data_IF_468177736704
#
_entry.id   IF_468177736704
#
_cell.length_a   1.000
_cell.length_b   1.000
_cell.length_c   1.000
_cell.angle_alpha   90.00
_cell.angle_beta   90.00
_cell.angle_gamma   90.00
#
_symmetry.space_group_name_H-M   'P 1'
#
loop_
_entity.id
_entity.type
_entity.pdbx_description
1 polymer ?
#
# COMPACT_ATOMS: atom_id res chain seq x y z
N UNK A 1 -22.59 -15.99 -33.78
CA UNK A 1 -21.95 -15.94 -32.44
C UNK A 1 -21.58 -14.08 -32.41
N UNK A 2 -22.37 -13.57 -32.00
CA UNK A 2 -21.97 -11.81 -31.56
C UNK A 2 -21.03 -11.79 -30.71
N UNK A 3 -20.22 -10.71 -31.13
CA UNK A 3 -18.52 -10.43 -30.50
C UNK A 3 -19.84 -9.41 -29.51
N UNK A 4 -19.93 -9.95 -27.45
CA UNK A 4 -20.72 -9.20 -27.15
C UNK A 4 -19.31 -8.25 -26.57
N UNK A 5 -18.82 -6.55 -27.03
CA UNK A 5 -17.83 -6.04 -26.18
C UNK A 5 -18.20 -6.48 -25.06
N UNK A 6 -16.80 -6.70 -25.06
CA UNK A 6 -16.52 -6.92 -22.75
C UNK A 6 -16.49 -5.44 -22.55
N UNK A 7 -17.40 -5.65 -21.48
CA UNK A 7 -17.39 -4.05 -20.49
C UNK A 7 -17.24 -4.33 -19.41
N UNK A 8 -16.30 -3.11 -18.76
CA UNK A 8 -16.17 -3.07 -17.20
C UNK A 8 -17.22 -3.22 -16.13
N UNK A 9 -18.29 -2.65 -16.62
CA UNK A 9 -19.40 -2.38 -16.03
C UNK A 9 -19.92 -3.93 -15.65
N UNK A 10 -20.13 -4.95 -16.62
CA UNK A 10 -20.36 -6.36 -16.23
C UNK A 10 -19.23 -6.96 -15.19
N UNK A 11 -18.31 -6.61 -14.76
CA UNK A 11 -17.86 -6.86 -13.46
C UNK A 11 -17.64 -6.19 -12.67
N UNK A 12 -18.29 -5.04 -12.67
CA UNK A 12 -18.07 -3.71 -11.49
C UNK A 12 -18.52 -4.37 -10.54
N UNK A 13 -19.59 -4.91 -9.93
CA UNK A 13 -19.31 -5.42 -8.55
C UNK A 13 -18.41 -6.37 -7.65
N UNK A 14 -18.09 -7.43 -9.06
CA UNK A 14 -17.64 -8.69 -8.62
C UNK A 14 -15.85 -8.24 -8.59
N UNK A 15 -15.50 -7.25 -9.61
CA UNK A 15 -14.26 -7.23 -9.36
C UNK A 15 -13.79 -5.74 -8.71
N UNK A 16 -14.61 -4.72 -8.37
CA UNK A 16 -14.46 -3.14 -7.63
C UNK A 16 -15.28 -3.49 -6.51
N UNK A 17 -15.95 -3.84 -5.97
CA UNK A 17 -16.74 -4.17 -4.72
C UNK A 17 -16.09 -4.80 -3.47
N UNK A 18 -15.48 -5.89 -3.76
CA UNK A 18 -14.73 -6.34 -2.81
C UNK A 18 -13.50 -5.26 -2.57
N UNK A 19 -12.55 -4.92 -3.26
CA UNK A 19 -11.83 -3.38 -3.28
C UNK A 19 -12.13 -2.36 -2.50
N UNK A 20 -13.38 -2.29 -2.71
CA UNK A 20 -13.94 -1.01 -1.88
C UNK A 20 -14.44 -1.15 -0.80
N UNK A 21 -14.73 -2.66 -0.09
CA UNK A 21 -14.82 -2.50 0.92
C UNK A 21 -13.89 -2.93 1.82
N UNK A 22 -12.62 -3.94 0.68
CA UNK A 22 -11.73 -4.21 1.46
C UNK A 22 -10.51 -2.52 2.17
N UNK A 23 -10.85 -1.62 0.88
CA UNK A 23 -10.05 -0.05 1.55
C UNK A 23 -10.74 0.07 2.56
N UNK A 24 -12.35 0.17 2.62
CA UNK A 24 -13.21 0.60 3.77
C UNK A 24 -12.67 0.46 5.36
N UNK A 25 -12.83 -1.51 4.92
CA UNK A 25 -11.91 -1.81 6.27
C UNK A 25 -10.82 -1.33 6.89
N UNK A 26 -9.65 -1.18 5.55
CA UNK A 26 -8.48 -0.72 6.07
C UNK A 26 -8.57 1.00 6.80
N UNK A 27 -9.38 1.56 5.86
CA UNK A 27 -9.19 3.07 6.36
C UNK A 27 -9.56 3.31 7.54
N UNK A 28 -11.18 2.49 8.81
CA UNK A 28 -11.66 2.72 9.67
C UNK A 28 -10.48 2.25 10.97
N UNK A 29 -10.00 1.12 10.63
CA UNK A 29 -9.16 0.41 11.60
C UNK A 29 -8.04 0.91 12.02
N UNK A 30 -6.92 1.80 10.93
CA UNK A 30 -6.00 2.06 10.65
C UNK A 30 -5.84 2.71 11.54
N UNK A 31 -6.55 4.18 11.63
CA UNK A 31 -6.44 4.92 12.59
C UNK A 31 -6.55 4.81 14.36
N UNK A 32 -7.11 3.53 14.33
CA UNK A 32 -7.60 3.66 15.72
C UNK A 32 -6.46 2.36 16.63
N UNK A 33 -5.76 1.27 15.22
CA UNK A 33 -4.91 0.08 16.29
C UNK A 33 -3.24 1.20 16.98
N UNK A 34 -3.01 2.10 16.60
CA UNK A 34 -1.92 2.99 17.78
C UNK A 34 -2.78 3.61 18.93
N UNK A 35 -3.65 3.95 18.85
CA UNK A 35 -4.86 4.38 19.86
C UNK A 35 -5.02 3.17 20.91
N UNK A 36 -5.67 2.07 20.45
CA UNK A 36 -6.09 0.99 20.92
C UNK A 36 -4.99 0.14 21.45
N UNK A 37 -3.52 0.52 21.15
CA UNK A 37 -2.09 -0.17 22.16
C UNK A 37 -1.74 0.46 23.03
N UNK A 38 -2.24 2.41 23.03
CA UNK A 38 -2.10 2.65 24.08
C UNK A 38 -3.12 2.97 25.06
N UNK A 39 -4.37 2.78 24.84
CA UNK A 39 -5.54 2.71 25.50
C UNK A 39 -5.41 0.77 26.51
N UNK A 40 -4.48 0.33 26.01
CA UNK A 40 -3.92 -1.43 26.55
C UNK A 40 -2.72 -1.01 27.30
N UNK A 41 -2.24 0.30 28.24
CA UNK A 41 -1.00 0.76 28.44
C UNK A 41 0.38 0.06 27.63
N UNK A 42 0.37 0.44 26.28
CA UNK A 42 1.25 0.24 25.44
C UNK A 42 2.04 1.73 25.48
N UNK A 43 2.96 1.73 25.52
CA UNK A 43 4.02 3.42 25.67
C UNK A 43 3.81 3.43 23.91
N UNK A 44 3.93 4.73 23.47
CA UNK A 44 4.01 5.43 22.15
C UNK A 44 4.97 4.30 21.05
N UNK A 45 5.80 4.48 22.10
CA UNK A 45 7.24 3.16 20.88
C UNK A 45 6.39 1.85 20.59
N UNK A 46 6.17 1.27 21.83
CA UNK A 46 5.19 -0.01 21.50
C UNK A 46 3.77 0.48 20.73
N UNK A 47 3.15 1.24 20.75
CA UNK A 47 2.21 1.33 19.33
C UNK A 47 2.22 1.40 18.28
N UNK A 48 3.32 2.14 17.69
CA UNK A 48 4.30 2.26 16.81
C UNK A 48 5.23 1.03 15.94
N UNK A 49 5.25 0.10 16.77
CA UNK A 49 6.20 -1.41 16.64
C UNK A 49 4.79 -1.97 16.14
N UNK A 50 3.56 -2.35 17.19
CA UNK A 50 2.45 -3.00 16.98
C UNK A 50 1.73 -2.43 15.44
N UNK A 51 1.56 -1.33 15.26
CA UNK A 51 1.36 -0.85 13.92
C UNK A 51 2.62 -1.73 12.79
N UNK A 52 3.59 -1.19 12.81
CA UNK A 52 4.81 -2.23 12.51
C UNK A 52 4.11 -3.26 11.90
N UNK A 53 3.71 -4.14 12.63
CA UNK A 53 3.20 -5.00 12.38
C UNK A 53 2.63 -5.78 11.18
N UNK A 54 1.87 -4.91 10.58
CA UNK A 54 1.07 -4.72 9.35
C UNK A 54 2.28 -4.57 8.20
N UNK A 55 3.08 -4.06 8.30
CA UNK A 55 4.12 -4.46 7.06
C UNK A 55 5.19 -5.41 7.04
N UNK A 56 5.02 -5.88 8.42
CA UNK A 56 5.86 -7.15 8.65
C UNK A 56 5.32 -8.51 8.39
N UNK A 57 4.26 -8.67 8.41
CA UNK A 57 2.65 -9.61 8.34
C UNK A 57 2.83 -9.28 6.79
N UNK A 58 2.68 -8.16 6.26
CA UNK A 58 2.60 -7.74 4.58
C UNK A 58 3.81 -8.56 4.22
N UNK A 59 5.25 -8.26 4.16
CA UNK A 59 6.08 -8.82 3.96
C UNK A 59 6.60 -10.13 3.95
N UNK A 60 6.10 -11.19 5.30
CA UNK A 60 6.30 -12.00 5.09
C UNK A 60 5.84 -13.04 4.67
N UNK A 61 3.99 -12.67 3.82
CA UNK A 61 3.37 -13.00 3.49
C UNK A 61 3.59 -12.74 1.46
N UNK A 62 4.35 -12.16 1.32
CA UNK A 62 4.19 -11.45 -0.34
C UNK A 62 4.77 -12.35 -1.38
N UNK A 63 5.88 -13.24 -0.54
CA UNK A 63 6.26 -14.68 -1.54
C UNK A 63 5.33 -15.73 -1.23
N UNK A 64 4.93 -16.01 -0.26
CA UNK A 64 3.74 -17.14 0.02
C UNK A 64 2.51 -17.04 -0.50
N UNK A 65 2.03 -15.77 -0.75
CA UNK A 65 0.60 -14.98 -1.79
C UNK A 65 0.95 -15.81 -3.10
N UNK A 66 2.03 -15.33 -3.64
CA UNK A 66 2.21 -15.82 -4.98
C UNK A 66 2.28 -17.32 -5.58
N UNK A 67 2.78 -18.28 -4.24
CA UNK A 67 2.43 -19.69 -4.50
C UNK A 67 1.26 -19.85 -3.84
N UNK A 68 0.43 -19.32 -2.87
CA UNK A 68 -1.20 -19.70 -2.74
C UNK A 68 -1.95 -19.39 -3.88
N UNK A 69 -1.71 -18.42 -4.53
CA UNK A 69 -2.83 -17.84 -5.62
C UNK A 69 -2.10 -18.72 -6.94
N UNK A 70 -1.20 -19.52 -6.84
CA UNK A 70 -1.04 -20.07 -8.27
C UNK A 70 -1.72 -21.67 -7.54
N UNK A 71 -1.63 -21.91 -6.45
CA UNK A 71 -1.87 -23.69 -5.93
C UNK A 71 -3.33 -23.65 -5.93
N UNK A 72 -3.59 -22.28 -5.54
CA UNK A 72 -5.76 -22.72 -5.08
C UNK A 72 -6.30 -22.04 -6.11
N UNK A 73 -5.75 -20.86 -6.40
CA UNK A 73 -6.75 -19.88 -7.71
C UNK A 73 -6.93 -18.52 -6.85
N UNK A 74 -6.83 -17.74 -7.65
CA UNK A 74 -6.97 -16.12 -6.69
C UNK A 74 -8.20 -16.00 -6.03
N UNK A 75 -9.49 -16.48 -6.66
CA UNK A 75 -10.62 -16.58 -6.01
C UNK A 75 -10.50 -16.96 -3.95
N UNK A 76 -10.16 -18.32 -4.22
CA UNK A 76 -9.96 -19.44 -2.86
C UNK A 76 -8.90 -18.52 -2.10
N UNK A 77 -7.82 -17.93 -2.72
CA UNK A 77 -6.55 -17.04 -1.68
C UNK A 77 -7.30 -15.88 -1.25
N UNK A 78 -8.22 -14.95 -1.86
CA UNK A 78 -9.26 -14.30 -1.73
C UNK A 78 -9.62 -13.81 -0.27
N UNK A 79 -10.35 -15.53 -0.38
CA UNK A 79 -11.25 -15.72 0.52
C UNK A 79 -10.58 -16.11 1.85
N UNK A 80 -9.46 -17.08 1.76
CA UNK A 80 -8.30 -17.32 2.50
C UNK A 80 -7.91 -16.38 3.58
N UNK A 81 -7.53 -14.88 2.53
CA UNK A 81 -6.88 -13.81 3.00
C UNK A 81 -8.20 -13.13 4.00
N UNK A 82 -9.25 -13.18 3.67
CA UNK A 82 -10.75 -12.57 3.97
C UNK A 82 -10.47 -13.02 5.40
N UNK A 83 -11.04 -14.47 5.27
CA UNK A 83 -10.72 -15.80 6.95
C UNK A 83 -10.11 -14.72 7.52
N UNK A 84 -8.28 -14.68 7.57
CA UNK A 84 -6.98 -14.34 8.21
C UNK A 84 -7.73 -13.00 8.92
N UNK A 85 -7.89 -12.35 7.74
CA UNK A 85 -7.97 -10.62 8.32
C UNK A 85 -9.46 -10.49 9.66
N UNK A 86 -10.50 -11.70 9.07
CA UNK A 86 -11.52 -11.64 10.41
C UNK A 86 -11.37 -12.05 11.17
N UNK A 87 -10.38 -13.11 11.35
CA UNK A 87 -9.43 -13.67 12.27
C UNK A 87 -8.40 -12.79 13.20
N UNK A 88 -8.15 -12.19 12.22
CA UNK A 88 -7.31 -10.65 12.70
C UNK A 88 -8.04 -9.90 13.96
N UNK A 89 -8.83 -9.28 13.44
CA UNK A 89 -10.10 -8.31 13.56
C UNK A 89 -10.81 -8.83 15.21
N UNK A 90 -10.96 -10.31 14.74
CA UNK A 90 -11.88 -10.61 16.35
C UNK A 90 -10.70 -11.25 17.51
N UNK A 91 -9.33 -11.33 17.21
CA UNK A 91 -8.39 -11.03 17.99
C UNK A 91 -8.17 -9.85 18.72
N UNK A 92 -8.16 -8.64 17.57
CA UNK A 92 -8.44 -7.41 17.94
C UNK A 92 -9.43 -7.06 19.03
N UNK A 93 -10.41 -7.57 18.62
CA UNK A 93 -11.03 -7.16 19.55
C UNK A 93 -11.95 -7.65 21.05
N UNK A 94 -11.57 -9.18 20.94
CA UNK A 94 -11.59 -9.94 21.85
C UNK A 94 -10.61 -9.31 23.27
N UNK A 95 -9.63 -9.21 22.52
CA UNK A 95 -8.57 -8.75 23.78
C UNK A 95 -8.74 -7.09 23.90
N UNK A 96 -9.49 -5.88 23.03
CA UNK A 96 -9.48 -4.91 24.17
C UNK A 96 -10.10 -4.61 25.53
N UNK A 97 -9.81 -3.71 25.95
CA UNK A 97 -9.84 -3.68 27.52
C UNK A 97 -9.34 -5.01 28.66
N UNK A 98 -8.31 -5.86 27.95
CA UNK A 98 -7.54 -6.56 28.62
C UNK A 98 -6.16 -6.21 28.77
N UNK A 99 -5.78 -6.42 30.18
CA UNK A 99 -4.28 -5.89 30.54
C UNK A 99 -2.88 -6.50 29.46
N UNK A 100 -2.12 -6.36 30.47
CA UNK A 100 -0.59 -6.47 29.48
C UNK A 100 -0.31 -7.59 28.63
N UNK A 101 -0.83 -8.88 29.33
CA UNK A 101 -0.45 -9.89 28.20
C UNK A 101 -1.58 -9.77 27.16
N UNK A 102 -2.94 -9.08 27.18
CA UNK A 102 -3.47 -9.10 25.51
C UNK A 102 -2.88 -7.96 24.56
N UNK A 103 -1.87 -7.73 24.69
CA UNK A 103 -0.99 -6.41 24.01
C UNK A 103 -0.48 -7.65 23.01
N UNK A 104 0.33 -8.76 23.40
CA UNK A 104 0.99 -9.80 22.52
C UNK A 104 -0.01 -10.33 21.68
N UNK A 105 -1.41 -10.61 22.29
CA UNK A 105 -2.29 -11.15 21.14
C UNK A 105 -3.20 -9.87 20.07
N UNK A 106 -3.05 -8.96 20.52
CA UNK A 106 -3.39 -7.69 20.18
C UNK A 106 -2.91 -7.15 19.19
N UNK A 107 -1.52 -7.58 19.02
CA UNK A 107 -0.55 -7.56 17.94
C UNK A 107 0.02 -8.61 16.72
N UNK A 108 -0.38 -9.82 17.64
CA UNK A 108 -0.74 -11.06 16.32
C UNK A 108 -1.91 -10.77 15.48
N UNK A 109 -2.61 -10.59 16.07
CA UNK A 109 -3.91 -9.86 15.34
C UNK A 109 -3.82 -8.45 14.11
N UNK A 110 -3.07 -7.44 14.41
CA UNK A 110 -2.34 -6.97 13.72
C UNK A 110 -1.72 -7.16 13.07
N UNK A 111 -0.79 -8.35 13.44
CA UNK A 111 0.38 -8.76 11.93
C UNK A 111 -0.41 -9.78 10.95
N UNK A 112 -1.42 -10.47 11.49
CA UNK A 112 -2.41 -11.26 10.62
C UNK A 112 -3.33 -10.65 9.63
N UNK A 113 -3.58 -9.00 10.21
CA UNK A 113 -4.11 -8.03 8.96
C UNK A 113 -2.61 -7.78 7.69
N UNK A 114 -2.41 -7.43 8.13
CA UNK A 114 -1.16 -7.20 7.49
C UNK A 114 -0.80 -8.19 6.34
N UNK A 115 -0.48 -9.43 7.06
CA UNK A 115 -0.70 -10.50 5.95
C UNK A 115 -1.51 -10.77 5.04
N UNK A 116 -2.81 -11.28 5.66
CA UNK A 116 -4.44 -10.47 4.74
C UNK A 116 -4.22 -9.82 3.29
N UNK A 117 -3.98 -8.62 4.40
CA UNK A 117 -3.81 -7.09 3.39
C UNK A 117 -3.13 -7.71 2.23
N UNK A 118 -1.61 -7.68 2.36
CA UNK A 118 -0.79 -8.80 0.64
C UNK A 118 -1.56 -9.94 -0.06
N UNK A 119 -2.08 -10.84 0.71
CA UNK A 119 -2.54 -12.06 0.23
C UNK A 119 -3.86 -11.60 -0.74
N UNK A 120 -4.60 -10.70 -0.37
CA UNK A 120 -6.05 -10.21 -0.83
C UNK A 120 -5.20 -9.14 -1.76
N UNK A 121 -4.87 -7.82 -1.41
CA UNK A 121 -3.96 -7.60 -2.74
C UNK A 121 -3.49 -7.96 -3.97
N UNK A 122 -2.69 -9.00 -4.14
CA UNK A 122 -1.60 -9.69 -4.52
C UNK A 122 -2.94 -11.13 -5.52
N UNK A 123 -3.91 -11.46 -4.79
CA UNK A 123 -4.28 -12.30 -5.79
C UNK A 123 -5.65 -11.36 -6.00
N UNK A 124 -6.73 -10.71 -5.76
CA UNK A 124 -7.01 -9.25 -6.51
C UNK A 124 -6.52 -8.74 -7.69
N UNK A 125 -5.40 -8.35 -7.85
CA UNK A 125 -4.43 -7.60 -8.64
C UNK A 125 -4.28 -8.62 -10.04
N UNK A 126 -3.95 -10.03 -9.44
CA UNK A 126 -3.65 -10.86 -10.63
C UNK A 126 -5.45 -11.29 -10.89
N UNK A 127 -6.67 -11.61 -10.69
CA UNK A 127 -7.65 -11.57 -10.82
C UNK A 127 -7.86 -11.13 -12.08
N UNK A 128 -8.00 -9.72 -11.64
CA UNK A 128 -8.50 -8.70 -12.31
C UNK A 128 -7.81 -8.48 -13.75
N UNK A 129 -6.24 -8.94 -13.66
CA UNK A 129 -5.45 -9.03 -14.85
C UNK A 129 -5.53 -9.85 -15.74
N UNK A 130 -6.32 -10.73 -14.97
CA UNK A 130 -6.87 -12.43 -15.78
C UNK A 130 -7.97 -12.15 -16.28
N UNK A 131 -8.95 -11.93 -15.71
CA UNK A 131 -9.99 -11.30 -16.35
C UNK A 131 -10.54 -10.08 -16.99
N UNK A 132 -9.57 -9.58 -17.30
CA UNK A 132 -9.76 -8.51 -18.35
C UNK A 132 -8.80 -8.82 -19.57
N UNK A 133 -9.64 -8.37 -20.95
CA UNK A 133 -8.51 -8.12 -22.07
C UNK A 133 -7.40 -6.69 -21.89
N UNK A 134 -5.89 -7.52 -22.42
CA UNK A 134 -5.06 -6.49 -22.69
C UNK A 134 -5.23 -5.06 -22.63
N UNK A 135 -5.94 -4.87 -23.58
CA UNK A 135 -6.23 -3.50 -23.98
C UNK A 135 -6.67 -2.48 -23.14
N UNK A 136 -7.45 -3.55 -22.12
CA UNK A 136 -8.33 -2.67 -20.94
C UNK A 136 -7.70 -2.82 -19.56
N UNK A 137 -6.75 -4.17 -19.28
CA UNK A 137 -6.31 -4.10 -18.17
C UNK A 137 -5.49 -2.88 -17.24
N UNK A 138 -4.74 -1.88 -17.66
CA UNK A 138 -4.46 -0.95 -17.40
C UNK A 138 -5.43 0.32 -16.90
N UNK A 139 -6.54 0.41 -17.64
CA UNK A 139 -7.59 1.35 -17.23
C UNK A 139 -8.55 0.31 -16.06
N UNK A 140 -8.49 -1.08 -15.89
CA UNK A 140 -9.04 -1.92 -15.17
C UNK A 140 -8.39 -1.71 -13.68
N UNK A 141 -7.36 -1.78 -14.08
CA UNK A 141 -6.09 -1.81 -12.69
C UNK A 141 -6.27 -0.13 -11.90
N UNK A 142 -6.14 0.85 -12.40
CA UNK A 142 -6.16 2.41 -12.01
C UNK A 142 -7.62 2.50 -11.99
N UNK A 143 -8.54 1.54 -12.20
CA UNK A 143 -9.95 2.08 -11.27
C UNK A 143 -9.90 1.37 -9.93
N UNK A 144 -9.18 -0.02 -10.06
CA UNK A 144 -9.20 -0.77 -9.30
C UNK A 144 -8.00 -0.08 -7.26
N UNK A 145 -7.12 0.71 -7.86
CA UNK A 145 -6.69 1.49 -6.99
C UNK A 145 -7.20 2.71 -6.89
N UNK A 146 -8.28 3.33 -7.47
CA UNK A 146 -9.17 4.30 -7.04
C UNK A 146 -10.58 4.12 -6.52
N UNK A 147 -11.36 2.66 -6.32
CA UNK A 147 -12.30 2.22 -5.27
C UNK A 147 -11.85 2.07 -4.57
N UNK A 148 -10.54 1.39 -4.29
CA UNK A 148 -9.99 1.33 -3.04
C UNK A 148 -9.38 2.31 -2.36
N UNK A 149 -9.25 3.40 -2.65
CA UNK A 149 -8.51 4.51 -2.32
C UNK A 149 -10.20 5.53 -1.87
N UNK A 150 -11.58 5.23 -2.33
CA UNK A 150 -12.36 5.77 -2.03
C UNK A 150 -12.99 4.97 -0.22
N UNK A 151 -12.79 3.61 -0.91
CA UNK A 151 -13.01 3.05 0.95
C UNK A 151 -12.35 3.41 1.81
N UNK A 152 -10.66 3.89 1.11
CA UNK A 152 -10.47 4.16 3.01
C UNK A 152 -10.48 5.79 3.02
N UNK A 153 -10.91 6.15 2.20
CA UNK A 153 -11.53 7.45 2.39
C UNK A 153 -12.56 7.72 3.11
N UNK A 154 -13.64 6.46 2.75
CA UNK A 154 -14.78 6.32 3.75
C UNK A 154 -15.17 5.85 5.25
N UNK A 155 -13.48 5.08 5.33
CA UNK A 155 -13.65 4.08 6.07
C UNK A 155 -13.85 4.89 7.36
N UNK A 156 -12.60 5.74 7.89
CA UNK A 156 -12.30 6.94 9.05
C UNK A 156 -13.53 7.28 9.62
N UNK A 157 -14.05 8.12 8.69
CA UNK A 157 -15.63 8.78 8.75
C UNK A 157 -17.01 7.43 9.56
N UNK A 158 -16.89 6.51 8.95
CA UNK A 158 -17.53 5.20 9.47
C UNK A 158 -17.16 4.71 10.94
N UNK A 159 -15.67 4.86 10.61
CA UNK A 159 -15.12 4.55 12.42
C UNK A 159 -15.70 5.26 13.18
N UNK A 160 -15.19 7.10 13.03
CA UNK A 160 -15.62 7.81 13.81
C UNK A 160 -16.98 7.55 14.06
N UNK A 161 -18.01 7.49 13.37
CA UNK A 161 -19.28 7.44 13.48
C UNK A 161 -20.06 6.37 14.65
N UNK A 162 -19.11 5.13 14.22
CA UNK A 162 -19.38 3.38 15.40
C UNK A 162 -18.31 4.22 16.70
N UNK A 163 -17.22 4.69 16.53
CA UNK A 163 -16.76 5.35 17.93
C UNK A 163 -17.29 6.27 18.66
N UNK A 164 -18.55 6.99 18.25
CA UNK A 164 -19.26 7.43 19.54
C UNK A 164 -20.09 6.49 19.59
N UNK A 165 -20.58 5.63 19.37
CA UNK A 165 -21.09 4.23 20.23
C UNK A 165 -20.85 3.37 20.29
N UNK A 166 -19.78 3.06 20.27
CA UNK A 166 -19.07 1.42 21.21
C UNK A 166 -18.14 2.01 21.63
N UNK A 167 -17.27 3.43 21.31
CA UNK A 167 -15.48 3.84 21.79
C UNK A 167 -14.69 2.94 20.37
N UNK A 168 -13.82 2.61 21.06
CA UNK A 168 -13.02 2.10 20.18
C UNK A 168 -12.68 0.79 19.39
N UNK A 169 -13.38 0.09 20.04
CA UNK A 169 -14.30 -1.54 19.05
C UNK A 169 -14.98 -0.85 17.87
N UNK A 170 -15.72 0.12 17.74
CA UNK A 170 -16.70 0.62 16.83
C UNK A 170 -15.75 0.51 15.57
N UNK A 171 -14.86 0.95 15.35
CA UNK A 171 -13.82 1.19 14.21
C UNK A 171 -13.68 0.27 13.96
N UNK A 172 -13.37 -1.25 14.47
CA UNK A 172 -12.91 -2.67 14.08
C UNK A 172 -14.40 -3.26 13.66
N UNK A 173 -15.74 -3.29 14.63
CA UNK A 173 -16.61 -3.75 13.76
C UNK A 173 -17.17 -3.04 12.77
N UNK A 174 -16.85 -1.87 12.23
CA UNK A 174 -16.97 -1.36 10.84
C UNK A 174 -16.19 -2.21 9.97
N UNK A 175 -14.77 -2.60 10.59
CA UNK A 175 -13.65 -3.25 9.45
C UNK A 175 -14.36 -4.45 9.34
N UNK A 176 -14.94 -5.34 10.55
CA UNK A 176 -15.39 -6.63 10.66
C UNK A 176 -16.43 -6.94 9.60
N UNK A 177 -17.45 -6.00 9.36
CA UNK A 177 -19.05 -5.93 8.41
C UNK A 177 -18.32 -5.62 7.00
N UNK A 178 -17.30 -4.76 6.92
CA UNK A 178 -16.72 -4.62 5.26
C UNK A 178 -16.25 -5.92 4.91
N UNK A 179 -15.40 -6.41 6.08
CA UNK A 179 -14.39 -7.66 5.64
C UNK A 179 -15.47 -8.83 5.34
N UNK A 180 -16.23 -9.18 5.77
CA UNK A 180 -17.72 -10.01 5.47
C UNK A 180 -18.09 -9.85 4.64
N UNK A 181 -18.66 -8.42 4.31
CA UNK A 181 -19.32 -8.13 3.28
C UNK A 181 -18.29 -8.21 1.48
N UNK A 182 -16.95 -7.85 1.59
CA UNK A 182 -16.18 -8.43 0.74
C UNK A 182 -15.73 -9.94 0.33
N UNK A 183 -16.03 -10.18 1.73
CA UNK A 183 -15.80 -12.12 1.37
C UNK A 183 -17.23 -12.67 0.34
N UNK A 184 -18.63 -12.12 1.47
CA UNK A 184 -19.46 -12.66 0.10
C UNK A 184 -19.45 -12.21 -1.15
N UNK A 185 -19.02 -11.02 -1.47
CA UNK A 185 -19.26 -11.05 -2.68
C UNK A 185 -18.04 -11.72 -3.84
N UNK A 186 -16.80 -12.03 -2.95
CA UNK A 186 -15.84 -12.97 -3.35
C UNK A 186 -16.32 -14.39 -3.43
N UNK A 187 -17.24 -14.93 -3.10
CA UNK A 187 -18.15 -15.97 -2.86
C UNK A 187 -19.08 -16.09 -4.74
N UNK A 188 -19.50 -15.42 -4.48
CA UNK A 188 -20.20 -15.10 -6.06
C UNK A 188 -18.93 -14.89 -7.33
N UNK A 189 -17.92 -14.63 -6.90
CA UNK A 189 -17.12 -14.17 -8.55
C UNK A 189 -16.86 -15.52 -8.73
N UNK A 190 -16.84 -15.97 -9.87
CA UNK A 190 -15.89 -17.07 -11.33
C UNK A 190 -15.04 -17.27 -10.78
N UNK A 191 -14.64 -18.47 -10.35
CA UNK A 191 -12.87 -19.07 -10.39
C UNK A 191 -12.85 -19.26 -11.92
N UNK A 192 -10.98 -18.40 -11.85
CA UNK A 192 -10.31 -18.40 -12.93
C UNK A 192 -9.63 -19.99 -13.32
N UNK A 193 -9.48 -20.58 -14.62
CA UNK A 193 -9.18 -21.80 -15.10
C UNK A 193 -7.90 -21.49 -15.30
N UNK A 194 -6.51 -21.68 -14.88
CA UNK A 194 -5.24 -21.17 -15.81
C UNK A 194 -4.80 -22.73 -16.11
N UNK A 195 -4.51 -21.92 -17.61
CA UNK A 195 -3.86 -22.94 -18.69
C UNK A 195 -2.69 -23.38 -18.30
N UNK A 196 -2.25 -24.60 -18.18
CA UNK A 196 -0.87 -25.28 -17.90
C UNK A 196 0.33 -24.81 -18.10
N UNK A 197 -0.23 -23.86 -20.03
CA UNK A 197 1.43 -23.41 -20.43
C UNK A 197 1.50 -21.55 -19.94
N UNK A 198 0.20 -21.19 -19.27
CA UNK A 198 0.55 -20.01 -18.58
C UNK A 198 1.31 -20.38 -17.21
N UNK A 199 1.02 -21.37 -16.71
CA UNK A 199 2.05 -22.06 -15.63
C UNK A 199 3.16 -22.22 -16.00
N UNK A 200 3.71 -22.99 -16.75
CA UNK A 200 4.81 -23.42 -17.48
C UNK A 200 5.68 -21.75 -17.71
N UNK A 201 4.97 -20.95 -18.33
CA UNK A 201 5.61 -20.11 -18.91
C UNK A 201 6.12 -19.25 -17.34
N UNK A 202 5.41 -18.90 -16.67
CA UNK A 202 5.37 -18.29 -15.26
C UNK A 202 6.82 -18.75 -14.40
N UNK A 203 7.01 -20.00 -14.63
CA UNK A 203 8.32 -21.00 -13.61
C UNK A 203 9.92 -21.05 -14.53
N UNK A 204 9.83 -20.06 -15.76
CA UNK A 204 10.78 -19.79 -16.43
C UNK A 204 12.07 -18.60 -16.33
N UNK A 205 11.70 -17.76 -15.44
CA UNK A 205 12.24 -16.60 -15.26
C UNK A 205 12.72 -16.84 -13.58
N UNK A 206 13.78 -16.69 -13.32
CA UNK A 206 14.80 -16.81 -11.97
C UNK A 206 14.25 -15.60 -11.38
N UNK A 207 14.02 -15.58 -10.25
CA UNK A 207 14.22 -14.89 -9.10
C UNK A 207 15.56 -13.28 -9.56
N UNK A 208 16.80 -14.58 -8.88
CA UNK A 208 18.00 -14.22 -9.14
C UNK A 208 18.79 -13.51 -10.19
N UNK A 209 17.89 -14.30 -11.22
CA UNK A 209 18.44 -13.63 -12.48
C UNK A 209 18.28 -11.97 -12.80
N UNK A 210 16.96 -11.56 -12.74
CA UNK A 210 16.92 -10.37 -12.37
C UNK A 210 17.11 -9.56 -11.14
N UNK A 211 17.52 -9.67 -9.61
CA UNK A 211 18.20 -9.36 -9.08
C UNK A 211 19.60 -8.73 -9.52
N UNK A 212 20.46 -9.89 -9.82
CA UNK A 212 22.04 -9.77 -10.43
C UNK A 212 22.00 -8.88 -11.78
N UNK A 213 21.15 -8.57 -12.96
CA UNK A 213 20.49 -8.03 -13.95
C UNK A 213 20.49 -6.36 -13.52
N UNK A 214 19.66 -6.18 -12.37
CA UNK A 214 19.27 -5.20 -12.09
C UNK A 214 19.39 -4.28 -10.88
N UNK A 215 20.55 -5.00 -9.96
CA UNK A 215 20.84 -4.62 -8.82
C UNK A 215 21.04 -3.42 -8.62
N UNK A 216 21.68 -2.44 -9.91
CA UNK A 216 21.95 -1.24 -8.74
C UNK A 216 20.70 -0.37 -9.18
N UNK A 217 19.81 -0.61 -9.89
CA UNK A 217 18.54 0.24 -10.04
C UNK A 217 17.41 -0.27 -8.90
N UNK A 218 17.61 -1.31 -8.35
CA UNK A 218 17.50 -1.65 -6.83
C UNK A 218 17.99 -1.04 -5.94
N UNK A 219 19.08 -0.74 -5.62
CA UNK A 219 19.81 -0.08 -4.53
C UNK A 219 19.91 1.23 -4.97
N UNK A 220 19.64 2.28 -6.24
CA UNK A 220 19.07 3.59 -6.31
C UNK A 220 17.81 4.00 -6.23
N UNK A 221 17.07 3.62 -7.11
CA UNK A 221 15.60 4.39 -7.34
C UNK A 221 15.09 3.28 -6.13
N UNK A 222 15.37 1.97 -6.18
CA UNK A 222 14.32 1.23 -4.99
C UNK A 222 14.46 1.64 -3.75
N UNK A 223 15.71 2.33 -3.87
CA UNK A 223 15.94 2.95 -2.11
C UNK A 223 15.12 4.36 -1.96
N UNK A 224 14.82 4.69 -3.13
CA UNK A 224 14.17 5.86 -2.96
C UNK A 224 12.62 5.39 -2.59
N UNK A 225 12.04 4.45 -3.42
CA UNK A 225 10.94 3.36 -2.98
C UNK A 225 10.67 3.15 -1.82
N UNK A 226 11.87 2.16 -1.09
CA UNK A 226 11.99 1.96 0.49
C UNK A 226 11.45 3.50 1.46
N UNK A 227 12.68 4.84 0.89
CA UNK A 227 12.08 5.88 1.63
C UNK A 227 11.13 6.38 2.12
N UNK A 228 10.60 6.47 0.39
CA UNK A 228 9.26 6.88 0.16
C UNK A 228 7.93 6.38 1.00
N UNK A 229 8.25 4.74 1.03
CA UNK A 229 7.43 3.81 1.08
C UNK A 229 6.93 3.69 3.08
N UNK A 230 8.44 4.23 3.19
CA UNK A 230 8.59 4.67 4.64
C UNK A 230 7.97 5.49 5.45
N UNK A 231 8.11 6.64 4.71
CA UNK A 231 7.53 7.81 5.21
C UNK A 231 5.66 7.98 5.17
N UNK A 232 5.60 7.26 4.16
CA UNK A 232 4.40 6.57 3.72
C UNK A 232 3.06 6.47 4.99
N UNK A 233 4.04 5.11 5.38
CA UNK A 233 3.28 4.61 6.26
C UNK A 233 3.57 4.80 7.76
N UNK A 234 4.52 5.57 8.01
CA UNK A 234 5.07 6.67 9.06
C UNK A 234 3.66 7.31 9.31
N UNK A 235 3.60 7.97 8.46
CA UNK A 235 2.32 9.20 8.54
C UNK A 235 0.97 8.22 9.34
N UNK A 236 0.79 7.72 8.61
CA UNK A 236 -0.62 6.93 8.98
C UNK A 236 -0.33 6.26 10.48
N UNK A 237 0.87 6.50 11.01
CA UNK A 237 0.90 6.19 12.65
C UNK A 237 1.31 7.30 13.28
N UNK A 238 1.66 8.29 12.95
CA UNK A 238 2.13 9.65 13.54
C UNK A 238 1.13 10.28 13.85
N UNK A 239 0.14 10.36 13.30
CA UNK A 239 -0.84 11.21 13.26
C UNK A 239 -1.66 10.97 14.36
N UNK A 240 -2.33 9.61 14.73
CA UNK A 240 -3.13 9.36 15.87
C UNK A 240 -1.76 9.55 17.05
N UNK A 241 -0.65 8.78 16.75
CA UNK A 241 0.42 9.27 18.06
C UNK A 241 0.33 10.45 18.84
N UNK A 242 0.28 11.83 17.81
CA UNK A 242 0.21 12.79 18.14
C UNK A 242 -1.02 13.52 18.58
N UNK A 243 -2.13 13.20 17.68
CA UNK A 243 -3.87 13.49 18.55
C UNK A 243 -3.74 12.57 19.63
N UNK A 244 -3.33 12.01 20.19
CA UNK A 244 -3.19 10.93 21.82
C UNK A 244 -2.38 11.76 22.17
N UNK A 245 -0.89 12.41 21.70
CA UNK A 245 0.12 12.62 22.61
C UNK A 245 -0.98 14.62 22.96
N UNK A 246 -1.25 15.15 22.08
CA UNK A 246 -2.42 16.10 22.68
C UNK A 246 -3.19 16.42 23.42
N UNK A 247 -3.99 15.09 23.62
CA UNK A 247 -5.15 14.55 24.45
C UNK A 247 -6.30 14.89 23.22
N UNK A 248 -6.10 14.44 22.09
CA UNK A 248 -7.27 14.71 21.59
C UNK A 248 -8.44 13.12 21.46
N UNK A 249 -9.66 13.25 21.51
CA UNK A 249 -10.37 11.78 21.48
C UNK A 249 -10.20 11.23 20.15
N UNK A 250 -10.64 10.04 20.29
CA UNK A 250 -10.23 8.90 18.91
C UNK A 250 -11.58 9.40 17.94
N UNK A 251 -11.96 9.72 18.61
CA UNK A 251 -13.36 10.37 17.13
C UNK A 251 -12.65 11.59 16.52
N UNK A 252 -12.20 12.64 17.39
CA UNK A 252 -11.51 13.62 16.28
C UNK A 252 -10.33 12.90 15.65
N UNK A 253 -9.52 12.23 16.51
CA UNK A 253 -8.54 11.73 15.63
C UNK A 253 -8.63 11.07 14.02
N UNK A 254 -9.83 10.20 14.11
CA UNK A 254 -10.52 9.40 13.39
C UNK A 254 -11.12 10.35 12.17
N UNK A 255 -11.65 11.50 12.90
CA UNK A 255 -11.81 12.47 11.36
C UNK A 255 -11.03 13.25 10.70
N UNK A 256 -9.79 14.06 11.40
CA UNK A 256 -8.62 14.37 11.44
C UNK A 256 -7.71 13.23 10.11
N UNK A 257 -7.82 12.17 10.45
CA UNK A 257 -7.46 11.14 9.13
C UNK A 257 -8.39 10.87 8.11
N UNK A 258 -9.60 11.20 8.69
CA UNK A 258 -10.77 11.16 7.16
C UNK A 258 -10.03 12.36 6.11
N UNK A 259 -10.41 13.55 6.71
CA UNK A 259 -10.37 14.69 5.93
C UNK A 259 -8.56 15.19 5.31
N UNK A 260 -7.36 14.29 5.89
CA UNK A 260 -6.74 14.22 5.56
C UNK A 260 -6.70 13.02 4.27
N UNK A 261 -7.24 12.31 4.15
CA UNK A 261 -7.48 11.27 2.97
C UNK A 261 -8.90 12.05 2.03
N UNK A 262 -9.64 13.25 2.51
CA UNK A 262 -10.27 13.58 1.27
C UNK A 262 -9.25 14.52 0.16
N UNK A 263 -8.24 15.37 0.97
CA UNK A 263 -7.52 15.97 0.50
C UNK A 263 -6.57 14.68 -0.98
N UNK A 264 -5.80 14.01 -0.24
CA UNK A 264 -5.25 12.53 -0.60
C UNK A 264 -5.53 12.52 -2.04
N UNK A 265 -6.90 11.99 -2.08
CA UNK A 265 -8.11 11.32 -2.88
C UNK A 265 -8.25 12.08 -4.37
N UNK A 266 -8.59 13.53 -3.53
CA UNK A 266 -8.82 14.63 -4.62
C UNK A 266 -7.43 15.23 -5.79
N UNK A 267 -5.98 15.20 -4.86
CA UNK A 267 -4.82 15.29 -5.72
C UNK A 267 -4.47 14.24 -6.54
N UNK A 268 -4.20 13.17 -6.09
CA UNK A 268 -4.19 12.04 -7.03
C UNK A 268 -3.94 12.20 -8.48
N UNK A 269 -5.68 12.36 -9.44
CA UNK A 269 -5.52 12.41 -10.50
C UNK A 269 -4.90 14.08 -10.94
N UNK A 270 -4.91 15.52 -10.56
CA UNK A 270 -4.19 16.35 -10.84
C UNK A 270 -2.66 16.05 -11.44
N UNK A 271 -2.59 15.53 -10.23
CA UNK A 271 -0.70 14.78 -10.01
C UNK A 271 -0.50 14.36 -11.21
N UNK A 272 -1.29 12.70 -11.65
CA UNK A 272 -0.72 11.89 -12.64
C UNK A 272 -0.90 12.80 -14.12
N UNK A 273 -1.48 14.02 -14.11
CA UNK A 273 -1.28 15.34 -15.76
C UNK A 273 0.06 15.43 -15.60
N UNK A 274 0.28 15.90 -14.30
CA UNK A 274 1.79 16.83 -14.15
C UNK A 274 2.78 16.03 -14.28
N UNK A 275 2.96 14.61 -13.86
CA UNK A 275 3.55 13.74 -14.00
C UNK A 275 3.96 13.06 -15.49
N UNK A 276 2.76 13.25 -16.06
CA UNK A 276 2.81 12.63 -17.64
C UNK A 276 2.96 13.68 -18.57
N UNK A 277 3.01 15.22 -18.17
CA UNK A 277 3.26 16.27 -19.06
C UNK A 277 5.00 17.05 -18.70
N UNK A 278 5.34 16.78 -16.97
CA UNK A 278 6.82 17.07 -16.71
C UNK A 278 7.63 16.52 -16.35
N UNK A 279 6.77 15.08 -16.38
CA UNK A 279 7.68 13.79 -16.22
C UNK A 279 7.26 13.44 -14.65
N UNK A 280 8.07 12.23 -13.89
CA UNK A 280 8.19 11.69 -12.55
C UNK A 280 9.16 12.41 -11.82
N UNK A 281 9.92 13.31 -11.86
CA UNK A 281 10.43 13.90 -10.91
C UNK A 281 9.92 14.89 -10.44
N UNK A 282 8.67 15.60 -11.47
CA UNK A 282 8.49 17.12 -10.59
C UNK A 282 7.28 16.59 -9.66
N UNK A 283 7.02 15.08 -9.55
CA UNK A 283 5.72 14.63 -8.49
C UNK A 283 6.23 13.88 -7.48
N UNK A 284 7.57 13.33 -7.78
CA UNK A 284 7.89 12.41 -6.80
C UNK A 284 8.87 13.43 -5.31
N UNK A 285 9.67 14.25 -5.91
CA UNK A 285 10.38 14.87 -4.80
C UNK A 285 9.69 15.93 -4.39
N UNK A 286 8.80 16.85 -4.94
CA UNK A 286 7.40 17.77 -4.11
C UNK A 286 6.57 16.81 -3.00
N UNK A 287 6.30 15.58 -3.47
CA UNK A 287 5.56 14.40 -2.45
C UNK A 287 6.93 14.55 -0.97
N UNK A 288 7.68 13.82 -1.42
CA UNK A 288 8.85 13.80 -0.19
C UNK A 288 9.10 14.89 0.45
N UNK A 289 9.05 16.00 -0.63
CA UNK A 289 9.63 16.94 0.55
C UNK A 289 8.69 18.06 1.81
N UNK A 290 7.25 17.62 0.94
CA UNK A 290 6.00 18.08 1.91
C UNK A 290 5.55 17.60 2.42
N UNK A 291 5.51 16.29 2.37
CA UNK A 291 5.06 15.07 3.71
C UNK A 291 6.53 15.20 4.97
N UNK A 292 7.84 15.82 4.44
CA UNK A 292 8.70 15.95 5.46
C UNK A 292 8.86 16.73 5.96
N UNK A 293 8.40 18.16 5.55
CA UNK A 293 8.01 19.19 6.07
C UNK A 293 6.82 19.21 6.96
N UNK A 294 5.94 18.38 6.19
CA UNK A 294 5.16 18.23 7.59
C UNK A 294 5.00 17.58 8.63
N UNK A 295 5.79 16.17 9.19
CA UNK A 295 6.24 15.85 9.79
C UNK A 295 7.21 16.64 11.06
N UNK A 296 7.59 17.55 10.34
CA UNK A 296 8.25 18.77 11.13
C UNK A 296 7.34 19.93 11.79
N UNK A 297 6.28 20.32 11.20
CA UNK A 297 5.23 21.14 11.37
C UNK A 297 4.43 20.50 12.36
N UNK A 298 4.25 19.47 12.46
CA UNK A 298 3.63 18.91 13.43
C UNK A 298 3.53 18.64 14.90
N UNK A 299 5.08 18.90 14.98
CA UNK A 299 5.45 18.73 16.19
C UNK A 299 5.57 20.27 17.00
N UNK A 300 4.85 21.21 16.43
CA UNK A 300 4.19 22.74 16.30
C UNK A 300 2.97 22.70 16.79
N UNK A 301 2.40 21.36 16.17
CA UNK A 301 0.46 21.26 16.88
C UNK A 301 0.40 21.20 18.08
N UNK A 302 -0.74 21.88 18.88
CA UNK A 302 -1.30 22.07 19.91
C UNK A 302 -3.30 21.81 20.14
N UNK A 303 -3.28 21.72 19.10
CA UNK A 303 -4.83 21.75 18.81
C UNK A 303 -5.51 21.08 17.55
N UNK A 304 -6.65 20.81 17.89
CA UNK A 304 -7.24 19.86 16.73
C UNK A 304 -7.25 20.52 15.09
N UNK A 305 -7.53 21.74 15.18
CA UNK A 305 -7.66 22.82 13.82
C UNK A 305 -5.74 22.70 13.60
N UNK A 306 -4.78 22.59 14.71
CA UNK A 306 -3.73 22.83 13.71
C UNK A 306 -3.21 21.51 13.14
N UNK A 307 -3.50 20.57 14.18
CA UNK A 307 -3.56 18.87 13.30
C UNK A 307 -3.82 19.04 12.45
N UNK A 308 -5.18 18.93 12.20
CA UNK A 308 -6.14 19.18 11.21
C UNK A 308 -5.19 19.96 9.95
N UNK A 309 -4.60 20.74 9.70
CA UNK A 309 -4.56 21.56 8.55
C UNK A 309 -2.76 21.36 8.09
N UNK A 310 -2.39 20.83 9.14
CA UNK A 310 -0.88 20.05 8.95
C UNK A 310 -1.47 17.93 8.51
N UNK A 311 -2.07 17.74 8.86
CA UNK A 311 -2.65 16.43 8.48
C UNK A 311 -3.20 16.47 7.01
N UNK A 312 -4.21 17.61 6.60
CA UNK A 312 -4.43 17.79 5.40
C UNK A 312 -3.07 17.97 4.11
N UNK A 313 -1.99 19.01 4.62
CA UNK A 313 -0.50 18.78 3.88
C UNK A 313 0.06 17.57 3.71
N UNK A 314 -0.41 16.87 4.84
CA UNK A 314 0.23 15.53 4.53
C UNK A 314 -0.48 14.71 3.79
N UNK A 315 -1.56 14.72 3.39
CA UNK A 315 -3.04 14.37 2.71
C UNK A 315 -2.46 15.16 1.21
N UNK A 316 -2.34 16.29 1.00
CA UNK A 316 -1.45 16.86 -0.24
C UNK A 316 -0.26 16.19 -0.36
N UNK A 317 0.25 16.12 0.68
CA UNK A 317 2.15 15.03 0.11
C UNK A 317 1.62 14.22 -0.59
N UNK A 318 0.79 13.46 -0.34
CA UNK A 318 0.68 11.96 -0.23
C UNK A 318 0.34 11.74 -1.36
N UNK A 319 -1.47 12.40 -1.49
CA UNK A 319 -1.99 12.41 -3.05
C UNK A 319 -1.43 12.58 -4.17
N UNK A 320 -0.36 13.68 -4.31
CA UNK A 320 0.70 14.04 -5.32
C UNK A 320 1.55 12.95 -5.69
N UNK A 321 1.73 12.39 -5.02
CA UNK A 321 2.91 11.13 -5.04
C UNK A 321 2.48 9.96 -5.60
N UNK A 322 0.56 9.83 -5.16
CA UNK A 322 0.34 8.93 -5.83
C UNK A 322 0.50 8.17 -6.99
N UNK A 323 0.64 6.94 -7.03
CA UNK A 323 0.98 6.08 -8.49
C UNK A 323 2.42 6.24 -8.51
N UNK A 324 3.69 7.00 -8.08
CA UNK A 324 4.75 7.32 -8.37
C UNK A 324 5.41 5.85 -8.60
N UNK A 325 5.79 5.50 -7.09
CA UNK A 325 6.03 3.87 -7.06
C UNK A 325 5.46 2.81 -8.19
N UNK A 326 4.31 2.53 -8.86
CA UNK A 326 3.89 1.92 -9.89
C UNK A 326 4.32 2.38 -11.18
N UNK A 327 4.35 4.01 -11.07
CA UNK A 327 5.17 4.41 -12.62
C UNK A 327 6.53 4.07 -12.92
N UNK A 328 7.51 4.64 -11.63
CA UNK A 328 8.51 4.52 -11.92
C UNK A 328 9.18 2.69 -12.19
N UNK A 329 8.41 1.69 -11.31
CA UNK A 329 8.25 0.81 -11.81
C UNK A 329 7.79 0.26 -13.15
N UNK A 330 7.35 0.49 -13.76
CA UNK A 330 6.92 0.13 -15.13
C UNK A 330 7.89 0.83 -16.06
N UNK A 331 8.30 2.25 -15.89
CA UNK A 331 9.65 2.71 -16.57
C UNK A 331 11.01 1.98 -16.54
N UNK A 332 11.25 1.67 -15.61
CA UNK A 332 12.68 0.75 -15.77
C UNK A 332 12.21 -1.16 -15.44
N UNK A 333 11.24 -1.17 -15.72
CA UNK A 333 11.01 -2.87 -15.82
C UNK A 333 11.35 -3.80 -17.13
N UNK A 334 12.16 -4.59 -17.15
CA UNK A 334 12.07 -5.37 -18.47
C UNK A 334 10.80 -5.56 -19.23
N UNK A 335 11.01 -6.22 -20.59
CA UNK A 335 9.89 -6.43 -21.54
C UNK A 335 9.72 -8.05 -20.77
N UNK A 336 11.08 -8.84 -20.43
CA UNK A 336 11.10 -10.41 -20.42
C UNK A 336 11.55 -10.42 -19.01
N UNK A 337 10.42 -10.84 -18.25
CA UNK A 337 10.43 -11.29 -16.38
C UNK A 337 10.33 -9.80 -16.04
N UNK A 338 9.11 -9.25 -16.93
CA UNK A 338 8.29 -7.68 -16.01
C UNK A 338 7.92 -8.58 -14.72
N UNK A 339 6.91 -9.72 -14.62
CA UNK A 339 6.34 -10.05 -13.04
C UNK A 339 7.16 -9.91 -12.35
N UNK A 340 8.14 -10.88 -12.47
CA UNK A 340 9.42 -11.05 -11.30
C UNK A 340 9.78 -9.89 -10.89
N UNK A 341 10.29 -8.45 -12.27
CA UNK A 341 11.00 -7.31 -11.42
C UNK A 341 9.44 -6.64 -10.70
N UNK A 342 8.56 -6.42 -11.00
CA UNK A 342 7.25 -6.10 -10.45
C UNK A 342 7.02 -6.54 -9.16
N UNK A 343 7.63 -8.30 -8.76
CA UNK A 343 6.69 -8.65 -7.47
C UNK A 343 8.32 -8.04 -6.26
N UNK A 344 9.75 -7.79 -6.96
CA UNK A 344 10.62 -7.47 -5.91
C UNK A 344 10.90 -5.86 -5.92
N UNK A 345 9.74 -4.80 -6.77
CA UNK A 345 9.84 -3.32 -6.46
C UNK A 345 8.95 -3.72 -5.79
N UNK A 346 7.71 -4.74 -5.54
CA UNK A 346 6.94 -4.37 -4.26
C UNK A 346 7.13 -5.14 -3.24
N UNK A 347 8.15 -5.73 -3.24
CA UNK A 347 9.43 -6.35 -2.34
C UNK A 347 9.62 -4.89 -1.13
N UNK A 348 10.35 -4.06 -2.03
CA UNK A 348 10.95 -3.19 -1.29
C UNK A 348 10.15 -1.75 -0.70
N UNK A 349 8.89 -1.73 -1.39
CA UNK A 349 7.88 -0.99 -1.25
C UNK A 349 7.32 -1.42 0.24
N UNK A 350 7.17 -2.59 0.31
CA UNK A 350 6.33 -3.28 1.29
C UNK A 350 7.13 -3.43 2.61
N UNK A 351 8.43 -3.22 2.33
CA UNK A 351 9.66 -2.97 3.34
C UNK A 351 9.94 -1.88 3.91
N UNK A 352 9.65 -0.63 3.02
CA UNK A 352 9.84 0.44 3.28
C UNK A 352 8.15 0.83 4.46
N UNK A 353 7.53 0.47 4.26
CA UNK A 353 6.11 -0.14 4.89
C UNK A 353 6.37 -0.34 6.32
N UNK A 354 7.00 -1.63 6.28
CA UNK A 354 7.54 -1.99 7.66
C UNK A 354 8.94 -1.07 8.30
N UNK A 355 9.75 -1.03 7.67
CA UNK A 355 10.77 0.18 8.45
C UNK A 355 10.58 1.26 9.03
N UNK A 356 9.63 2.17 8.28
CA UNK A 356 9.20 3.44 8.88
C UNK A 356 8.28 3.25 10.30
N UNK A 357 7.45 2.67 10.38
CA UNK A 357 7.43 2.69 11.91
C UNK A 357 8.49 1.72 13.00
N UNK A 358 9.17 1.04 12.59
CA UNK A 358 9.85 0.77 12.93
C UNK A 358 11.50 2.22 13.52
N UNK A 359 11.46 2.71 12.45
CA UNK A 359 12.13 4.04 12.67
C UNK A 359 11.61 4.49 13.88
N UNK A 360 10.67 5.17 13.36
CA UNK A 360 9.81 5.90 14.16
C UNK A 360 9.61 5.67 15.47
N UNK A 361 9.22 4.37 15.83
CA UNK A 361 9.77 3.03 17.32
C UNK A 361 10.60 2.96 17.85
N UNK A 362 11.97 2.81 17.36
CA UNK A 362 12.85 2.88 17.97
C UNK A 362 13.70 3.83 18.68
N UNK A 363 13.29 5.25 17.69
CA UNK A 363 13.75 6.57 17.80
C UNK A 363 13.13 7.36 19.12
N UNK A 364 11.94 7.21 18.91
CA UNK A 364 10.56 7.65 19.83
C UNK A 364 11.09 6.73 21.59
N UNK A 365 11.28 5.51 21.63
CA UNK A 365 11.78 4.50 22.76
C UNK A 365 13.32 5.26 23.39
N UNK A 366 14.29 5.68 22.99
CA UNK A 366 15.62 6.28 22.86
C UNK A 366 15.32 7.78 23.19
N UNK A 367 14.74 8.61 22.47
CA UNK A 367 14.60 9.85 22.93
C UNK A 367 13.04 10.97 22.37
N UNK A 368 11.96 9.81 22.77
CA UNK A 368 10.75 10.58 23.08
C UNK A 368 10.29 10.55 21.47
N UNK A 369 8.89 10.72 21.41
CA UNK A 369 7.87 11.11 20.25
C UNK A 369 8.25 11.65 19.44
N UNK A 370 8.78 13.67 19.49
CA UNK A 370 9.50 14.59 18.98
C UNK A 370 10.06 14.10 18.21
N UNK A 371 11.10 13.63 19.05
CA UNK A 371 12.35 13.31 18.05
C UNK A 371 12.13 11.82 17.37
N UNK A 372 11.42 11.32 17.15
CA UNK A 372 10.93 10.18 15.84
C UNK A 372 10.13 11.07 14.78
N UNK A 373 9.27 11.76 15.60
CA UNK A 373 8.53 12.39 14.30
C UNK A 373 9.96 13.23 13.58
N UNK A 374 10.56 14.29 14.26
CA UNK A 374 11.37 15.12 13.19
C UNK A 374 12.55 13.89 12.28
N UNK A 375 12.89 12.70 12.92
CA UNK A 375 14.00 11.66 12.41
C UNK A 375 13.02 11.03 11.00
N UNK A 376 11.67 10.98 11.05
CA UNK A 376 10.47 10.79 10.33
C UNK A 376 10.82 11.86 9.10
N UNK A 377 10.46 12.96 9.35
CA UNK A 377 10.82 13.80 8.42
C UNK A 377 11.85 13.72 7.86
N UNK A 378 12.98 14.21 7.89
CA UNK A 378 14.29 14.01 7.90
C UNK A 378 14.59 12.76 6.71
N UNK A 379 13.52 11.53 7.07
CA UNK A 379 14.01 10.50 5.60
C UNK A 379 13.43 11.06 4.58
N UNK A 380 11.93 11.80 5.00
CA UNK A 380 11.44 12.37 3.75
C UNK A 380 12.43 12.83 2.75
N UNK A 381 13.46 14.19 3.50
CA UNK A 381 14.49 14.86 2.58
C UNK A 381 15.39 14.37 2.43
N UNK A 382 15.90 12.74 3.10
CA UNK A 382 16.60 12.16 2.51
C UNK A 382 16.28 11.55 1.08
N UNK A 383 14.55 10.79 1.05
CA UNK A 383 13.77 10.60 0.27
C UNK A 383 13.95 11.43 -0.87
N UNK A 384 13.79 12.66 -0.84
CA UNK A 384 13.52 13.69 -1.97
C UNK A 384 15.04 13.69 -2.63
N UNK A 385 16.17 13.86 -2.17
CA UNK A 385 17.49 13.98 -2.17
C UNK A 385 18.02 12.87 -3.12
N UNK A 386 17.13 11.34 -2.83
CA UNK A 386 17.62 9.82 -3.72
C UNK A 386 16.89 10.05 -4.94
N UNK A 387 15.45 10.45 -4.90
CA UNK A 387 14.38 10.45 -6.29
C UNK A 387 15.17 11.37 -6.91
N UNK A 388 15.52 12.93 -6.31
CA UNK A 388 16.10 13.95 -7.25
C UNK A 388 17.17 13.76 -8.15
N UNK A 389 18.52 12.51 -7.65
CA UNK A 389 19.21 12.21 -7.81
C UNK A 389 19.04 10.88 -8.91
N UNK A 390 18.59 10.16 -8.94
CA UNK A 390 18.28 8.96 -9.33
C UNK A 390 16.81 8.66 -10.77
N UNK A 391 15.84 9.70 -10.46
CA UNK A 391 15.12 9.53 -11.56
C UNK A 391 15.51 10.11 -12.56
N UNK A 392 15.74 9.68 -13.74
CA UNK A 392 15.87 10.03 -14.90
C UNK A 392 15.05 11.68 -15.53
N UNK A 393 15.92 12.48 -16.17
CA UNK A 393 15.66 13.86 -15.84
C UNK A 393 13.95 14.10 -17.16
N UNK A 394 14.22 12.91 -18.16
CA UNK A 394 13.05 13.14 -19.26
C UNK A 394 12.65 11.86 -19.07
N UNK A 395 11.78 11.76 -19.27
CA UNK A 395 10.21 10.02 -19.17
C UNK A 395 11.27 9.53 -20.64
N UNK A 396 10.82 8.03 -20.90
CA UNK A 396 11.06 7.39 -22.18
C UNK A 396 9.80 8.35 -23.30
N UNK A 397 10.12 8.58 -24.23
CA UNK A 397 9.36 9.09 -25.28
C UNK A 397 8.75 7.79 -25.62
N UNK A 398 7.60 7.22 -25.46
CA UNK A 398 7.24 6.10 -25.95
C UNK A 398 7.57 5.43 -27.18
N UNK A 399 7.84 4.83 -27.61
CA UNK A 399 8.43 3.53 -28.85
C UNK A 399 9.65 3.95 -29.78
N UNK A 400 10.49 3.57 -29.42
CA UNK A 400 11.57 3.70 -30.59
C UNK A 400 12.15 2.49 -30.25
N UNK A 401 11.97 1.62 -30.94
CA UNK A 401 12.73 0.32 -31.21
C UNK A 401 14.28 0.50 -30.84
N UNK A 402 14.85 0.06 -29.69
CA UNK A 402 16.29 0.02 -29.17
C UNK A 402 16.08 -1.66 -30.25
N UNK A 403 17.23 -1.36 -31.49
CA UNK A 403 17.47 -2.18 -32.03
C UNK A 403 18.50 -3.34 -30.75
N UNK A 404 17.66 -4.63 -30.80
CA UNK A 404 18.42 -5.66 -30.31
C UNK A 404 19.82 -5.50 -30.86
N UNK A 405 21.02 -6.26 -30.12
CA UNK A 405 21.64 -6.87 -30.47
C UNK A 405 21.74 -7.45 -31.67
N UNK A 406 22.66 -6.99 -33.28
CA UNK A 406 22.73 -8.14 -34.16
C UNK A 406 23.05 -9.39 -34.01
N UNK A 407 22.22 -10.04 -33.95
CA UNK A 407 23.25 -11.57 -34.04
C UNK A 407 23.55 -11.95 -35.31
N UNK A 408 24.94 -11.61 -35.17
CA UNK A 408 25.59 -11.97 -36.89
C UNK A 408 25.12 -12.81 -37.77
N UNK A 409 24.78 -12.87 -38.73
CA UNK A 409 24.44 -13.33 -40.09
C UNK A 409 26.12 -14.47 -40.03
N UNK A 410 26.11 -15.98 -39.37
CA UNK A 410 27.09 -16.46 -40.23
C UNK A 410 26.95 -16.79 -41.02
N UNK A 411 28.40 -16.56 -42.10
CA UNK A 411 28.76 -17.62 -43.11
C UNK A 411 27.52 -17.71 -44.20
N UNK A 412 27.29 -17.79 -45.31
CA UNK A 412 27.07 -17.94 -46.74
C UNK A 412 28.43 -19.60 -46.79
N UNK A 413 28.15 -20.57 -47.19
CA UNK A 413 28.41 -21.76 -47.35
C UNK A 413 27.93 -22.01 -48.75
N UNK A 414 29.29 -21.62 -49.58
CA UNK A 414 29.09 -21.68 -51.05
C UNK A 414 28.62 -22.97 -51.36
N UNK A 415 27.97 -22.96 -52.64
CA UNK A 415 28.16 -23.44 -54.26
C UNK A 415 29.43 -24.46 -54.35
N UNK A 416 29.42 -25.89 -54.29
CA UNK A 416 29.94 -26.41 -55.28
C UNK A 416 29.08 -27.87 -55.83
#
# INVERSE_FOLDING_TARGET
MESGEFSLRSIAVAAFGPATLFGLAEGSMIPVIALSSIDRGASTAVAALINALLGIGSILTNIPSGVLATRIGERKSMLVAAAVAVAGLVLCLVNLGRGALSLGVFGLGVLLLGAASSVYTLARQSYLTESVPPHLRARALSTLGGVLRIGMFVGPFLGAGAEELWGLPGAYYVSLVAMAGAAVIVLRVPDLEKTDQQRAAAAQVTTRGILKEYWRTFLTLGLGVVLLSAIRQTRQVVIPLWAAHIGLSPTANSLIYGTAGLIDVSTFYPAGKVMDLYGRRWVAVPCTLVLGLSFLLMTGTHSALTLTLVAMLMGFGNGIGSGIVMTLSADVSPEIGRPTFLGLWRELSDTGQGVGPLILSAVTAVAGLVAGIVVSGLVGFAAAGVLWAFIPRRAPRGGGTRAGPRVGRGADVGRT
#
